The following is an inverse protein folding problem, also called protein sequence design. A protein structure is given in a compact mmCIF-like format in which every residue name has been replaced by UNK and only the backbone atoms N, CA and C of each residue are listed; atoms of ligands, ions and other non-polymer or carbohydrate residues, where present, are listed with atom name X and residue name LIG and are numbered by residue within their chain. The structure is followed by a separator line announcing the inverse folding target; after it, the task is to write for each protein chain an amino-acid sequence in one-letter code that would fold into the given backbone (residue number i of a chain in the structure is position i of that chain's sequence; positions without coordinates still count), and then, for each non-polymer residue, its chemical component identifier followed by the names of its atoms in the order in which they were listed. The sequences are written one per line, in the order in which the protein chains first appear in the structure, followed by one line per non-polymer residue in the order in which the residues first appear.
data_IF_818923467649
#
_entry.id   IF_818923467649
#
_cell.length_a   1.000
_cell.length_b   1.000
_cell.length_c   1.000
_cell.angle_alpha   90.00
_cell.angle_beta   90.00
_cell.angle_gamma   90.00
#
_symmetry.space_group_name_H-M   'P 1'
#
loop_
_entity.id
_entity.type
_entity.pdbx_description
1 polymer ?
#
# COMPACT_ATOMS: atom_id res chain seq x y z
N UNK A 1 10.45 15.44 -7.68
CA UNK A 1 10.71 13.94 -6.81
C UNK A 1 11.69 14.16 -6.23
N UNK A 2 12.50 13.41 -5.28
CA UNK A 2 13.63 13.61 -4.40
C UNK A 2 14.65 12.50 -5.04
N UNK A 3 15.63 12.60 -5.27
CA UNK A 3 16.56 11.78 -5.42
C UNK A 3 17.81 11.76 -4.56
N UNK A 4 18.52 10.63 -4.55
CA UNK A 4 19.43 10.63 -3.74
C UNK A 4 20.49 11.89 -4.30
N UNK A 5 21.18 12.50 -3.43
CA UNK A 5 22.17 13.34 -4.06
C UNK A 5 21.34 14.79 -4.33
N UNK A 6 19.76 15.08 -4.07
CA UNK A 6 19.32 16.16 -4.02
C UNK A 6 19.99 17.44 -2.09
N UNK A 7 19.99 18.43 -2.81
CA UNK A 7 20.59 19.45 -1.92
C UNK A 7 19.15 19.41 -1.17
N UNK A 8 18.81 19.11 -0.46
CA UNK A 8 18.23 19.61 1.22
C UNK A 8 18.47 20.57 1.41
N UNK A 9 17.95 21.74 1.57
CA UNK A 9 17.83 22.95 2.63
C UNK A 9 17.43 22.53 3.85
N UNK A 10 18.29 22.87 5.15
CA UNK A 10 17.17 22.59 6.41
C UNK A 10 16.36 23.63 6.83
N UNK A 11 16.54 24.88 6.21
CA UNK A 11 15.31 25.88 6.18
C UNK A 11 13.91 26.09 4.92
N UNK A 12 13.56 25.46 5.69
CA UNK A 12 12.07 25.89 4.44
C UNK A 12 11.45 27.74 4.33
N UNK A 13 11.14 27.76 3.33
CA UNK A 13 10.27 29.14 3.22
C UNK A 13 9.22 28.65 4.12
N UNK A 14 8.69 30.16 5.10
CA UNK A 14 7.67 30.33 5.76
C UNK A 14 6.57 29.94 5.13
N UNK A 15 6.52 30.71 3.92
CA UNK A 15 5.50 30.96 3.30
C UNK A 15 5.21 29.13 2.19
N UNK A 16 6.24 28.78 2.08
CA UNK A 16 6.18 27.09 1.44
C UNK A 16 5.27 26.31 3.01
N UNK A 17 5.99 26.68 3.47
CA UNK A 17 4.98 25.94 5.23
C UNK A 17 3.83 26.18 5.70
N UNK A 18 3.39 27.24 5.10
CA UNK A 18 1.81 28.13 5.00
C UNK A 18 1.08 27.86 4.09
N UNK A 19 1.59 27.62 2.74
CA UNK A 19 0.74 27.32 1.97
C UNK A 19 0.45 25.44 1.95
N UNK A 20 1.55 24.96 2.91
CA UNK A 20 1.07 23.48 2.64
C UNK A 20 0.22 22.82 3.41
N UNK A 21 0.36 23.77 4.87
CA UNK A 21 -0.93 23.87 5.65
C UNK A 21 -2.23 24.13 4.97
N UNK A 22 -2.28 25.09 4.65
CA UNK A 22 -3.17 25.59 3.52
C UNK A 22 -3.66 24.73 2.85
N UNK A 23 -3.07 23.46 2.08
CA UNK A 23 -3.55 22.83 0.94
C UNK A 23 -4.18 21.56 1.95
N UNK A 24 -3.25 21.08 3.11
CA UNK A 24 -3.83 19.85 3.79
C UNK A 24 -4.92 20.39 4.49
N UNK A 25 -5.48 21.15 4.74
CA UNK A 25 -6.88 22.00 5.21
C UNK A 25 -7.73 21.72 4.20
N UNK A 26 -7.44 22.68 3.02
CA UNK A 26 -8.79 22.93 2.04
C UNK A 26 -8.81 21.94 0.97
N UNK A 27 -7.43 20.99 0.39
CA UNK A 27 -7.84 20.89 -0.50
C UNK A 27 -7.57 19.02 -0.59
N UNK A 28 -7.01 18.52 0.53
CA UNK A 28 -6.56 17.64 0.42
C UNK A 28 -7.09 16.44 1.57
N UNK A 29 -7.91 15.85 1.50
CA UNK A 29 -8.58 14.91 2.47
C UNK A 29 -7.49 13.73 2.50
N UNK A 30 -6.68 13.53 2.11
CA UNK A 30 -5.46 12.40 2.73
C UNK A 30 -4.86 13.14 3.37
N UNK A 31 -4.76 14.29 3.93
CA UNK A 31 -3.90 15.00 4.83
C UNK A 31 -4.39 15.37 6.37
N UNK A 32 -6.24 14.38 5.75
CA UNK A 32 -7.15 14.26 6.94
C UNK A 32 -6.66 13.19 8.07
N UNK A 33 -5.72 13.37 9.39
CA UNK A 33 -4.81 12.71 10.38
C UNK A 33 -3.76 12.22 9.58
N UNK A 34 -3.12 12.55 8.93
CA UNK A 34 -2.15 12.15 8.57
C UNK A 34 -0.72 13.12 9.47
N UNK A 35 0.37 12.82 9.86
CA UNK A 35 1.18 13.50 9.64
C UNK A 35 2.27 13.34 8.85
N UNK A 36 2.98 14.53 8.52
CA UNK A 36 3.61 14.99 7.01
C UNK A 36 5.03 16.00 7.95
N UNK A 37 6.54 15.60 6.99
CA UNK A 37 7.08 16.50 6.98
C UNK A 37 7.21 17.03 5.62
N UNK A 38 7.71 18.20 5.53
CA UNK A 38 7.82 18.84 4.62
C UNK A 38 9.61 19.84 4.51
N UNK A 39 10.02 19.27 3.54
CA UNK A 39 11.15 19.88 2.96
C UNK A 39 10.96 20.55 1.73
N UNK A 40 11.29 21.96 1.45
CA UNK A 40 11.70 22.75 0.76
C UNK A 40 12.87 22.51 -0.34
N UNK A 41 12.90 22.76 -1.36
CA UNK A 41 13.99 22.58 -2.33
C UNK A 41 14.31 24.56 -2.78
N UNK A 42 16.00 24.43 -2.92
CA UNK A 42 15.73 26.11 -3.35
C UNK A 42 15.18 26.55 -4.54
N UNK A 43 14.09 26.00 -5.10
CA UNK A 43 13.02 26.58 -6.17
C UNK A 43 12.86 27.85 -5.73
N UNK A 44 12.85 28.96 -6.54
CA UNK A 44 12.05 30.29 -6.28
C UNK A 44 10.81 30.12 -6.68
N UNK A 45 10.10 28.62 -7.11
CA UNK A 45 8.52 28.31 -8.01
C UNK A 45 7.91 28.05 -6.88
N UNK A 46 6.69 28.09 -6.61
CA UNK A 46 5.53 27.37 -4.85
C UNK A 46 5.13 26.11 -6.43
N UNK A 47 5.22 25.08 -6.09
CA UNK A 47 4.62 24.00 -5.75
C UNK A 47 2.67 24.39 -7.02
N UNK A 48 2.64 23.76 -8.21
CA UNK A 48 1.62 24.04 -8.72
C UNK A 48 -0.05 23.06 -7.84
N UNK A 49 -1.34 22.97 -8.49
CA UNK A 49 -1.91 22.80 -7.65
C UNK A 49 -1.56 20.99 -7.66
N UNK A 50 -1.48 20.32 -9.35
CA UNK A 50 -1.30 19.56 -9.76
C UNK A 50 -0.22 18.81 -8.58
N UNK A 51 0.87 19.29 -8.63
CA UNK A 51 1.94 18.79 -8.10
C UNK A 51 1.86 18.71 -6.77
N UNK A 52 0.92 19.65 -5.80
CA UNK A 52 0.37 19.04 -4.68
C UNK A 52 -0.78 18.05 -4.67
N UNK A 53 -1.49 17.86 -5.43
CA UNK A 53 -1.97 16.88 -5.84
C UNK A 53 -1.49 15.83 -5.94
N UNK A 54 -0.09 15.27 -6.51
CA UNK A 54 0.74 14.47 -6.71
C UNK A 54 1.21 14.05 -5.53
N UNK A 55 1.55 14.93 -4.36
CA UNK A 55 2.68 14.77 -3.08
C UNK A 55 1.87 14.62 -2.08
N UNK A 56 0.30 14.92 -1.83
CA UNK A 56 -0.57 14.07 -1.30
C UNK A 56 -0.70 13.25 -1.17
N UNK A 57 -1.14 11.94 -2.25
CA UNK A 57 -1.15 10.96 -2.68
C UNK A 57 -0.48 10.20 -2.15
N UNK A 58 1.21 10.65 -0.99
CA UNK A 58 1.70 9.79 -0.83
C UNK A 58 1.04 9.52 0.65
N UNK A 59 -0.01 10.43 1.33
CA UNK A 59 -0.80 10.05 2.25
C UNK A 59 -1.94 9.14 2.52
N UNK A 60 -2.03 8.21 1.26
CA UNK A 60 -3.30 7.60 1.15
C UNK A 60 -2.78 6.15 2.01
N UNK A 61 -1.52 5.49 2.25
CA UNK A 61 -0.57 5.16 3.46
C UNK A 61 0.86 5.14 2.71
N UNK A 62 1.27 3.87 3.45
CA UNK A 62 2.79 3.65 3.37
C UNK A 62 3.00 3.22 2.04
N UNK A 63 3.51 4.03 0.82
CA UNK A 63 3.89 3.92 -0.29
C UNK A 63 4.88 3.14 -0.40
N UNK A 64 5.40 1.83 -1.44
CA UNK A 64 6.10 1.07 -1.48
C UNK A 64 7.38 1.50 -2.60
N UNK A 65 5.99 1.66 -3.90
CA UNK A 65 6.61 2.11 -5.16
C UNK A 65 5.58 2.91 -5.82
N UNK A 66 6.39 3.78 -6.58
CA UNK A 66 5.65 4.63 -8.03
C UNK A 66 6.47 5.10 -9.28
N UNK A 67 5.57 4.61 -10.22
CA UNK A 67 6.44 4.34 -11.55
C UNK A 67 5.17 4.93 -12.82
N UNK A 68 5.88 6.29 -13.23
CA UNK A 68 4.60 6.63 -14.23
C UNK A 68 4.64 6.23 -15.46
N UNK A 69 3.12 6.10 -16.28
CA UNK A 69 3.01 5.09 -16.93
C UNK A 69 3.28 5.93 -18.66
N UNK A 70 4.19 7.16 -18.37
CA UNK A 70 4.06 8.32 -19.68
C UNK A 70 3.04 8.34 -20.64
N UNK A 71 3.30 7.96 -21.54
CA UNK A 71 2.11 8.20 -22.62
C UNK A 71 1.18 6.97 -22.47
N UNK A 72 1.74 5.84 -21.55
CA UNK A 72 0.81 4.44 -21.84
C UNK A 72 -0.66 4.88 -21.27
N UNK A 73 -1.91 4.25 -21.35
CA UNK A 73 -3.34 4.04 -20.94
C UNK A 73 -3.05 3.64 -20.15
N UNK A 74 -3.66 4.28 -19.10
CA UNK A 74 -3.91 4.02 -17.37
C UNK A 74 -5.04 2.90 -17.24
N UNK A 75 -5.96 2.62 -17.90
CA UNK A 75 -7.24 1.80 -18.04
C UNK A 75 -6.51 0.67 -18.78
N UNK A 76 -5.39 0.63 -20.01
CA UNK A 76 -5.09 -0.74 -20.22
C UNK A 76 -4.16 -1.57 -19.73
N UNK A 77 -3.02 -0.67 -18.62
CA UNK A 77 -2.26 -1.03 -17.49
C UNK A 77 -3.51 -1.51 -16.25
N UNK A 78 -4.40 -1.06 -15.99
CA UNK A 78 -5.57 -1.80 -15.14
C UNK A 78 -5.33 -2.99 -15.51
N UNK A 79 -6.17 -3.28 -16.68
CA UNK A 79 -6.60 -4.15 -17.21
C UNK A 79 -5.15 -5.39 -17.21
N UNK A 80 -4.08 -4.57 -17.28
CA UNK A 80 -2.89 -6.17 -17.31
C UNK A 80 -2.72 -6.39 -16.28
N UNK A 81 -2.50 -5.53 -14.75
CA UNK A 81 -2.85 -5.57 -13.84
C UNK A 81 -3.20 -6.93 -12.93
N UNK A 82 -4.54 -6.85 -13.58
CA UNK A 82 -6.12 -7.40 -12.95
C UNK A 82 -5.77 -8.57 -13.51
N UNK A 83 -5.22 -8.77 -14.80
CA UNK A 83 -5.68 -10.01 -15.93
C UNK A 83 -4.75 -10.85 -15.91
N UNK A 84 -3.46 -10.48 -16.03
CA UNK A 84 -2.11 -11.37 -15.87
C UNK A 84 -0.79 -11.31 -15.20
N UNK A 85 -0.74 -9.87 -15.04
CA UNK A 85 0.04 -9.42 -13.29
C UNK A 85 -0.30 -10.18 -11.99
N UNK A 86 -1.43 -10.00 -11.61
CA UNK A 86 -2.08 -10.34 -10.45
C UNK A 86 -1.86 -11.74 -10.16
N UNK A 87 -2.85 -12.65 -11.21
CA UNK A 87 -2.74 -13.80 -10.75
C UNK A 87 -1.63 -14.71 -10.84
N UNK A 88 -0.47 -14.75 -11.55
CA UNK A 88 0.67 -15.33 -10.75
C UNK A 88 1.00 -15.32 -9.69
N UNK A 89 0.48 -14.46 -8.66
CA UNK A 89 0.68 -14.76 -7.36
C UNK A 89 0.07 -15.49 -6.72
N UNK A 90 -1.67 -15.90 -6.93
CA UNK A 90 -2.24 -17.18 -6.88
C UNK A 90 -1.81 -18.21 -6.66
N UNK A 91 -0.89 -18.68 -7.53
CA UNK A 91 -0.10 -19.91 -7.92
C UNK A 91 0.92 -20.25 -7.07
N UNK A 92 0.96 -21.79 -6.62
CA UNK A 92 1.87 -22.20 -5.89
C UNK A 92 3.60 -22.08 -7.17
N UNK A 93 4.49 -21.56 -6.46
CA UNK A 93 6.13 -21.73 -7.50
C UNK A 93 5.69 -20.30 -7.72
N UNK A 94 5.39 -18.98 -7.36
CA UNK A 94 5.65 -17.68 -7.33
C UNK A 94 6.91 -16.84 -6.96
N UNK A 95 7.34 -18.15 -6.01
CA UNK A 95 8.90 -17.85 -4.87
C UNK A 95 8.10 -17.51 -3.50
N UNK A 96 7.19 -17.15 -3.05
CA UNK A 96 6.27 -16.60 -2.06
C UNK A 96 6.47 -17.99 -1.31
N UNK A 97 7.14 -17.63 -0.02
CA UNK A 97 6.81 -18.87 0.96
C UNK A 97 5.53 -18.74 1.75
N UNK A 98 4.97 -17.47 1.43
CA UNK A 98 3.32 -17.35 2.11
C UNK A 98 2.14 -17.35 1.01
N UNK A 99 1.20 -18.01 1.04
CA UNK A 99 0.10 -17.84 0.35
C UNK A 99 -0.69 -16.18 0.19
N UNK A 100 -0.90 -15.82 -1.40
CA UNK A 100 -1.38 -14.67 -1.61
C UNK A 100 -2.97 -14.87 -2.06
N UNK A 101 -4.13 -14.14 -0.88
CA UNK A 101 -5.14 -14.12 -1.86
C UNK A 101 -5.59 -12.69 -2.86
N UNK A 102 -5.27 -13.13 -3.65
CA UNK A 102 -5.76 -11.63 -4.88
C UNK A 102 -7.71 -11.20 -4.28
N UNK A 103 -7.35 -9.53 -4.19
CA UNK A 103 -8.92 -9.23 -3.78
C UNK A 103 -8.97 -7.69 -5.14
N UNK A 104 -9.56 -7.75 -6.00
CA UNK A 104 -9.78 -6.88 -7.05
C UNK A 104 -10.31 -5.54 -6.52
N UNK A 105 -9.84 -4.23 -6.91
CA UNK A 105 -10.36 -2.95 -6.14
C UNK A 105 -10.84 -2.04 -7.06
N UNK A 106 -11.39 -1.02 -7.26
CA UNK A 106 -11.57 0.09 -8.31
C UNK A 106 -10.65 0.31 -9.09
N UNK A 107 -9.43 0.21 -8.46
CA UNK A 107 -8.13 0.99 -9.73
C UNK A 107 -6.99 0.39 -9.33
N UNK A 108 -7.37 -1.27 -9.03
CA UNK A 108 -6.11 -2.19 -8.76
C UNK A 108 -6.26 -3.55 -8.20
N UNK A 109 -5.52 -3.91 -7.75
CA UNK A 109 -5.76 -5.34 -6.65
C UNK A 109 -5.06 -5.14 -5.63
N UNK A 110 -5.56 -6.06 -4.76
CA UNK A 110 -5.06 -6.17 -3.36
C UNK A 110 -4.28 -7.58 -3.36
N UNK A 111 -3.07 -7.71 -2.71
CA UNK A 111 -2.14 -9.28 -2.79
C UNK A 111 -1.88 -9.08 -1.53
N UNK A 112 -2.98 -10.15 -0.50
CA UNK A 112 -3.29 -10.39 0.72
C UNK A 112 -2.38 -11.17 1.14
N UNK A 113 -1.40 -11.46 2.11
CA UNK A 113 -1.09 -12.49 2.47
C UNK A 113 -1.89 -12.89 3.49
N UNK A 114 -1.50 -14.72 3.35
CA UNK A 114 -2.60 -15.49 4.55
C UNK A 114 -1.41 -16.28 4.94
N UNK A 115 -1.60 -16.81 5.87
CA UNK A 115 -0.84 -17.38 6.65
C UNK A 115 -1.40 -19.27 6.87
N UNK A 116 -0.51 -19.45 6.20
CA UNK A 116 -0.80 -21.32 5.80
C UNK A 116 -1.91 -21.42 7.35
N UNK A 117 -2.81 -21.98 7.14
CA UNK A 117 -4.02 -22.54 8.50
C UNK A 117 -2.94 -22.95 8.93
N UNK A 118 -1.97 -22.83 10.50
CA UNK A 118 -1.86 -23.36 11.38
C UNK A 118 -2.87 -23.49 12.46
N UNK A 119 -2.80 -24.77 12.92
CA UNK A 119 -3.83 -24.83 14.00
C UNK A 119 -3.23 -24.65 15.52
N UNK A 120 -1.72 -23.89 15.23
CA UNK A 120 -1.65 -23.25 16.34
C UNK A 120 -2.51 -21.81 16.75
N UNK A 121 -2.61 -21.77 17.76
CA UNK A 121 -3.46 -21.01 18.78
C UNK A 121 -2.47 -20.09 19.59
N UNK A 122 -2.37 -19.03 18.76
CA UNK A 122 -1.04 -17.96 19.68
C UNK A 122 -1.66 -18.29 21.30
N UNK A 123 -0.48 -17.82 21.86
CA UNK A 123 -0.29 -18.07 23.34
C UNK A 123 -1.11 -17.32 24.44
N UNK A 124 -1.39 -16.10 23.61
CA UNK A 124 -2.40 -15.03 24.04
C UNK A 124 -3.56 -15.58 23.61
N UNK A 125 -4.22 -16.52 22.78
CA UNK A 125 -5.71 -16.34 22.58
C UNK A 125 -5.85 -17.91 23.15
N UNK A 126 -5.01 -18.47 23.51
CA UNK A 126 -4.68 -20.06 24.37
C UNK A 126 -5.18 -19.64 26.31
N UNK A 127 -4.33 -18.36 26.54
CA UNK A 127 -4.75 -18.35 27.43
C UNK A 127 -5.73 -17.57 28.17
N UNK A 128 -6.62 -16.55 26.80
CA UNK A 128 -8.12 -16.28 26.72
C UNK A 128 -8.78 -17.57 26.16
N UNK A 129 -8.77 -18.43 25.96
CA UNK A 129 -8.99 -19.35 25.66
C UNK A 129 -9.32 -20.09 27.14
N UNK A 130 -8.51 -20.48 27.89
CA UNK A 130 -8.18 -20.69 29.44
C UNK A 130 -9.13 -19.84 30.31
N UNK A 131 -8.98 -18.13 30.39
CA UNK A 131 -9.79 -17.96 31.22
C UNK A 131 -11.19 -17.72 30.82
N UNK A 132 -11.28 -17.75 29.51
CA UNK A 132 -12.92 -18.39 28.92
C UNK A 132 -13.92 -19.31 29.80
N UNK A 133 -12.65 -20.84 29.61
CA UNK A 133 -13.00 -22.11 29.89
C UNK A 133 -13.47 -22.01 31.75
N UNK A 134 -12.36 -20.84 32.46
CA UNK A 134 -12.35 -21.13 33.44
C UNK A 134 -13.77 -20.39 34.12
N UNK A 135 -14.31 -19.30 33.32
CA UNK A 135 -15.46 -17.62 33.53
C UNK A 135 -17.14 -19.42 33.13
N UNK A 136 -16.97 -19.96 33.17
CA UNK A 136 -18.08 -20.72 33.24
C UNK A 136 -19.35 -20.34 31.92
N UNK A 137 -18.65 -19.64 31.18
CA UNK A 137 -19.88 -19.52 30.12
C UNK A 137 -19.77 -20.62 28.95
N UNK A 138 -20.56 -21.60 29.20
CA UNK A 138 -20.80 -22.73 28.16
C UNK A 138 -22.44 -22.21 27.18
N UNK A 139 -21.75 -21.45 26.70
CA UNK A 139 -23.08 -21.35 25.57
C UNK A 139 -22.66 -22.40 24.22
N UNK A 140 -22.72 -23.39 24.55
CA UNK A 140 -22.11 -24.56 23.39
C UNK A 140 -22.97 -24.91 22.36
N UNK A 141 -23.58 -23.38 21.64
CA UNK A 141 -23.76 -23.48 20.14
C UNK A 141 -23.58 -22.66 19.05
N UNK A 142 -22.78 -21.73 19.39
CA UNK A 142 -22.02 -20.80 18.26
C UNK A 142 -20.64 -20.55 18.39
N UNK A 143 -19.66 -21.68 18.36
CA UNK A 143 -19.00 -21.23 17.55
C UNK A 143 -18.40 -21.44 16.03
N UNK A 144 -19.56 -20.25 15.56
CA UNK A 144 -18.92 -19.97 14.00
C UNK A 144 -17.85 -19.98 13.96
N UNK A 145 -16.89 -20.34 13.04
CA UNK A 145 -15.35 -20.18 12.80
C UNK A 145 -15.30 -18.54 13.35
N UNK A 146 -14.51 -18.56 14.41
CA UNK A 146 -13.62 -16.98 14.66
C UNK A 146 -12.62 -17.10 13.25
N UNK A 147 -13.10 -16.37 12.73
CA UNK A 147 -11.78 -15.84 11.65
C UNK A 147 -10.70 -15.80 12.07
N UNK A 148 -9.71 -16.30 12.13
CA UNK A 148 -8.39 -15.43 11.75
C UNK A 148 -8.41 -14.55 11.65
N UNK A 149 -8.75 -13.30 11.86
CA UNK A 149 -8.74 -11.95 11.61
C UNK A 149 -7.39 -12.02 10.91
N UNK A 150 -7.45 -12.12 9.42
CA UNK A 150 -5.88 -12.17 8.71
C UNK A 150 -5.03 -10.91 9.62
N UNK A 151 -4.48 -11.15 10.11
CA UNK A 151 -3.15 -10.40 10.91
C UNK A 151 -2.04 -10.17 10.21
N UNK A 152 -2.24 -10.33 8.60
CA UNK A 152 -1.17 -10.70 7.67
C UNK A 152 -1.49 -9.09 6.83
N UNK A 153 -0.62 -8.44 6.70
CA UNK A 153 -0.51 -7.59 5.75
C UNK A 153 -0.88 -7.72 4.18
N UNK A 154 -0.70 -6.89 3.36
CA UNK A 154 -0.92 -7.10 1.87
C UNK A 154 -0.03 -5.78 1.26
N UNK A 155 -0.13 -5.80 -0.34
CA UNK A 155 0.50 -4.71 -0.97
C UNK A 155 -1.15 -4.65 -2.02
N UNK A 156 -1.24 -3.55 -1.79
CA UNK A 156 -2.00 -2.67 -2.83
C UNK A 156 -1.68 -2.37 -4.62
N UNK A 157 -1.72 -2.79 -5.52
CA UNK A 157 -1.47 -1.91 -6.86
C UNK A 157 -2.24 -1.23 -7.13
N UNK A 158 -2.30 -0.02 -7.39
CA UNK A 158 -3.09 1.14 -7.52
C UNK A 158 -2.74 1.35 -9.02
N UNK A 159 -3.44 1.59 -10.06
CA UNK A 159 -2.94 2.12 -11.52
C UNK A 159 -4.23 3.21 -11.43
N UNK A 160 -3.80 4.82 -11.72
CA UNK A 160 -3.98 5.98 -11.63
C UNK A 160 -4.02 6.89 -12.76
N UNK A 161 -5.60 7.17 -12.92
CA UNK A 161 -4.87 7.98 -14.58
C UNK A 161 -4.85 9.84 -13.71
N UNK A 162 -5.02 10.11 -13.00
CA UNK A 162 -4.77 11.53 -12.38
C UNK A 162 -4.28 11.52 -10.83
N UNK A 163 -3.36 12.43 -10.77
CA UNK A 163 -2.75 13.85 -11.62
C UNK A 163 -2.28 13.28 -13.15
N UNK A 164 -1.66 12.35 -13.20
CA UNK A 164 -0.85 11.66 -13.99
C UNK A 164 -1.27 10.14 -13.90
N UNK A 165 -0.83 9.58 -15.27
CA UNK A 165 -0.92 8.13 -15.33
C UNK A 165 0.34 7.53 -14.93
N UNK A 166 -0.07 6.59 -13.51
CA UNK A 166 0.71 6.05 -12.96
C UNK A 166 0.42 4.49 -12.46
N UNK A 167 1.34 4.18 -12.03
CA UNK A 167 1.75 2.29 -11.07
C UNK A 167 1.54 2.89 -9.74
N UNK A 168 1.37 2.67 -8.69
CA UNK A 168 1.31 3.06 -7.46
C UNK A 168 1.31 1.41 -6.72
N UNK A 169 2.18 0.86 -5.79
CA UNK A 169 2.25 0.22 -4.76
C UNK A 169 2.06 0.76 -2.97
N UNK A 170 1.11 0.14 -2.43
CA UNK A 170 0.83 0.54 -1.15
C UNK A 170 0.99 -0.60 -0.26
N UNK A 171 1.47 -0.73 1.27
CA UNK A 171 1.29 -1.14 2.18
C UNK A 171 -0.64 -1.24 2.49
N UNK A 172 -1.39 -2.47 2.46
CA UNK A 172 -2.76 -2.59 2.62
C UNK A 172 -3.18 -3.60 3.84
N UNK A 173 -4.29 -3.54 4.69
CA UNK A 173 -4.57 -4.25 5.70
C UNK A 173 -3.55 -3.70 7.09
N UNK A 174 -3.12 -2.47 7.29
CA UNK A 174 -1.96 -2.39 8.22
C UNK A 174 -2.81 -1.60 9.46
N UNK A 175 -3.19 -2.73 10.58
CA UNK A 175 -3.79 -2.75 12.02
C UNK A 175 -2.22 -2.62 12.86
N UNK A 176 -3.10 -2.54 13.89
CA UNK A 176 -1.97 -2.60 15.21
C UNK A 176 -1.22 -3.83 15.45
N UNK A 177 -1.47 -5.04 15.32
CA UNK A 177 -1.22 -5.99 15.03
C UNK A 177 -0.62 -6.84 13.74
N UNK A 178 -0.71 -5.92 12.64
CA UNK A 178 -0.49 -6.39 11.23
C UNK A 178 0.91 -6.69 11.21
N UNK A 179 1.41 -7.93 10.67
CA UNK A 179 3.12 -8.95 10.27
C UNK A 179 2.95 -8.01 9.09
N UNK A 180 3.78 -7.55 8.53
CA UNK A 180 4.84 -7.12 7.54
C UNK A 180 5.68 -8.21 7.36
N UNK A 181 5.54 -9.17 5.85
CA UNK A 181 5.97 -9.75 4.97
C UNK A 181 7.19 -9.28 4.27
N UNK A 182 8.07 -8.66 4.97
CA UNK A 182 9.27 -7.54 4.17
C UNK A 182 9.57 -8.59 2.81
N UNK A 183 10.66 -9.46 3.24
CA UNK A 183 10.50 -10.52 2.33
C UNK A 183 9.76 -10.76 1.54
N UNK A 184 8.74 -10.95 1.01
CA UNK A 184 7.57 -11.11 0.07
C UNK A 184 7.25 -10.26 -0.28
N UNK A 185 7.20 -8.90 0.28
CA UNK A 185 7.11 -7.52 -0.35
C UNK A 185 7.72 -7.27 -1.20
N UNK A 186 9.40 -7.54 -0.91
CA UNK A 186 10.14 -6.94 -1.63
C UNK A 186 10.49 -7.98 -3.07
N UNK A 187 9.72 -9.06 -3.10
CA UNK A 187 9.62 -10.18 -3.96
C UNK A 187 8.66 -10.07 -4.92
N UNK A 188 7.85 -9.38 -4.36
CA UNK A 188 6.29 -8.70 -5.28
C UNK A 188 7.11 -7.03 -5.74
N UNK A 189 7.67 -6.23 -5.29
CA UNK A 189 7.95 -4.92 -5.47
C UNK A 189 8.87 -5.41 -6.82
N UNK A 190 10.06 -6.07 -6.65
CA UNK A 190 10.89 -6.45 -7.64
C UNK A 190 10.49 -6.90 -9.21
N UNK A 191 9.82 -8.15 -8.93
CA UNK A 191 8.89 -8.41 -10.05
C UNK A 191 8.01 -7.14 -10.92
N UNK A 192 6.91 -6.59 -9.83
CA UNK A 192 6.26 -5.15 -10.40
C UNK A 192 7.09 -4.34 -11.07
N UNK A 193 8.16 -4.09 -10.67
CA UNK A 193 8.88 -2.79 -11.39
C UNK A 193 9.30 -2.99 -12.42
N UNK A 194 9.80 -4.77 -12.39
CA UNK A 194 10.59 -5.36 -13.78
C UNK A 194 9.73 -5.50 -14.81
N UNK A 195 8.42 -5.71 -14.59
CA UNK A 195 7.07 -6.25 -15.09
C UNK A 195 6.50 -5.30 -15.81
N UNK A 196 6.21 -3.82 -14.93
CA UNK A 196 5.76 -2.38 -15.39
C UNK A 196 6.87 -2.07 -16.63
N UNK A 197 8.22 -2.03 -15.81
CA UNK A 197 8.73 -1.15 -16.91
C UNK A 197 9.03 -1.74 -18.28
N UNK A 198 9.14 -3.15 -18.30
CA UNK A 198 8.81 -4.15 -19.35
C UNK A 198 7.05 -4.33 -19.76
N UNK A 199 6.56 -3.65 -19.73
CA UNK A 199 5.66 -3.55 -20.52
C UNK A 199 4.84 -2.15 -21.02
N UNK A 200 5.52 -1.02 -20.06
CA UNK A 200 5.66 -0.21 -20.55
C UNK A 200 6.40 0.27 -21.85
N UNK A 201 7.92 0.06 -22.01
CA UNK A 201 8.55 -0.27 -23.16
C UNK A 201 8.08 -1.33 -24.22
N UNK A 202 7.37 -1.97 -24.24
CA UNK A 202 6.44 -2.60 -25.34
C UNK A 202 5.44 -1.70 -25.98
N UNK A 203 5.36 -0.49 -25.47
CA UNK A 203 4.29 -0.23 -25.80
C UNK A 203 4.07 1.15 -26.02
N UNK A 204 5.62 1.87 -25.75
CA UNK A 204 6.05 3.33 -26.16
C UNK A 204 6.54 2.79 -27.73
#
# INVERSE_FOLDING_TARGET
MLKPGDDLVEDINPCVAAEAVLQSMLFQPSALNASMSIIGEKSANFPTQTEWDDEFLRLDGPELFREPLGSVSATACMDWVKTSWAPRWEKSGSGLTTPVKIVETANGVQLVFRPPKSNFVSFKEEKEAEKAREKGDMDEKNSKFRQVTDKEGGVEVVVEDKPFPRVRALRCNMGEETVIKETSEKIILSSLRKDVSAWIAARK
#
